data_IF_135657604615
#
_entry.id   IF_135657604615
#
_cell.length_a   1.000
_cell.length_b   1.000
_cell.length_c   1.000
_cell.angle_alpha   90.00
_cell.angle_beta   90.00
_cell.angle_gamma   90.00
#
_symmetry.space_group_name_H-M   'P 1'
#
loop_
_entity.id
_entity.type
_entity.pdbx_description
1 polymer ?
#
# COMPACT_ATOMS: atom_id res chain seq x y z
N UNK A 1 21.05 8.22 -1.00
CA UNK A 1 20.83 6.15 -0.94
C UNK A 1 19.69 5.52 -0.09
N UNK A 2 18.83 4.97 -0.96
CA UNK A 2 17.81 4.19 -0.30
C UNK A 2 18.12 2.72 0.37
N UNK A 3 17.76 3.07 1.67
CA UNK A 3 17.64 1.66 2.50
C UNK A 3 17.30 0.67 2.54
N UNK A 4 17.72 -0.39 2.40
CA UNK A 4 17.23 -1.49 2.25
C UNK A 4 15.72 -2.11 2.77
N UNK A 5 15.41 -1.54 3.92
CA UNK A 5 14.26 -1.35 4.30
C UNK A 5 13.13 -0.50 3.84
N UNK A 6 13.03 0.96 3.27
CA UNK A 6 12.86 1.55 2.54
C UNK A 6 12.39 0.73 1.17
N UNK A 7 13.48 0.30 0.30
CA UNK A 7 13.07 -0.73 -0.95
C UNK A 7 11.95 -1.94 -0.53
N UNK A 8 12.12 -2.74 0.67
CA UNK A 8 11.21 -3.62 1.11
C UNK A 8 9.80 -2.81 1.16
N UNK A 9 9.96 -1.99 1.36
CA UNK A 9 8.53 -1.14 2.07
C UNK A 9 7.65 -1.05 0.45
N UNK A 10 8.69 -0.48 -0.45
CA UNK A 10 8.10 -0.14 -1.80
C UNK A 10 7.84 -1.15 -2.22
N UNK A 11 8.54 -2.54 -2.13
CA UNK A 11 8.18 -3.86 -2.89
C UNK A 11 6.37 -4.19 -2.34
N UNK A 12 6.74 -3.98 -1.36
CA UNK A 12 5.42 -5.03 0.01
C UNK A 12 4.21 -3.99 -0.87
N UNK A 13 3.82 -2.50 -0.76
CA UNK A 13 2.96 -1.74 -1.54
C UNK A 13 2.94 -1.79 -2.83
N UNK A 14 4.01 -2.47 -3.53
CA UNK A 14 3.74 -2.71 -5.18
C UNK A 14 2.69 -3.87 -5.11
N UNK A 15 3.22 -5.47 -4.42
CA UNK A 15 2.75 -6.40 -4.26
C UNK A 15 1.10 -5.85 -3.42
N UNK A 16 0.68 -5.68 -2.65
CA UNK A 16 -0.13 -4.80 -1.79
C UNK A 16 -1.40 -4.11 -3.41
N UNK A 17 -0.76 -3.10 -3.65
CA UNK A 17 -1.30 -2.50 -4.96
C UNK A 17 -1.87 -3.93 -5.74
N UNK A 18 -1.41 -4.32 -6.17
CA UNK A 18 -1.59 -5.60 -7.53
C UNK A 18 -2.88 -6.52 -6.77
N UNK A 19 -2.30 -7.07 -5.64
CA UNK A 19 -3.36 -7.99 -4.94
C UNK A 19 -4.73 -7.43 -4.71
N UNK A 20 -5.00 -6.01 -4.23
CA UNK A 20 -6.25 -5.53 -4.31
C UNK A 20 -7.17 -5.44 -5.55
N UNK A 21 -6.12 -4.91 -6.87
CA UNK A 21 -6.51 -4.47 -8.18
C UNK A 21 -7.30 -6.01 -8.68
N UNK A 22 -6.46 -6.83 -8.15
CA UNK A 22 -6.88 -8.06 -8.72
C UNK A 22 -8.32 -8.81 -7.91
N UNK A 23 -8.21 -8.26 -6.76
CA UNK A 23 -9.10 -8.89 -6.09
C UNK A 23 -10.45 -7.39 -6.52
N UNK A 24 -10.84 -6.62 -7.35
CA UNK A 24 -11.78 -6.02 -7.33
C UNK A 24 -11.78 -4.00 -7.40
N UNK A 25 -10.85 -4.15 -6.62
CA UNK A 25 -10.51 -2.74 -5.80
C UNK A 25 -10.01 -1.89 -6.84
N UNK A 26 -10.79 -0.50 -6.79
CA UNK A 26 -9.55 0.48 -7.50
C UNK A 26 -9.15 0.72 -7.01
N UNK A 27 -7.19 1.11 -7.28
CA UNK A 27 -6.62 1.84 -6.68
C UNK A 27 -6.87 3.01 -7.06
N UNK A 28 -7.14 4.32 -6.05
CA UNK A 28 -7.47 5.77 -6.47
C UNK A 28 -5.76 6.46 -6.12
N UNK A 29 -4.77 6.05 -4.88
CA UNK A 29 -3.86 6.84 -4.78
C UNK A 29 -2.62 5.71 -3.83
N UNK A 30 -1.55 5.91 -4.16
CA UNK A 30 -0.69 4.94 -3.53
C UNK A 30 0.69 5.89 -3.09
N UNK A 31 1.36 6.15 -1.54
CA UNK A 31 2.19 6.56 -1.00
C UNK A 31 1.57 8.08 -0.95
N UNK A 32 0.18 8.27 -0.28
CA UNK A 32 -0.67 9.20 -0.17
C UNK A 32 0.13 10.03 0.85
N UNK A 33 0.06 11.31 0.70
CA UNK A 33 0.93 12.44 2.22
C UNK A 33 0.07 13.59 2.03
N UNK A 34 -0.61 13.75 3.08
CA UNK A 34 -1.12 15.73 3.08
C UNK A 34 -0.23 16.07 4.74
N UNK A 35 -0.80 17.49 4.84
CA UNK A 35 -0.12 18.16 6.38
C UNK A 35 -0.70 17.24 7.35
N UNK A 36 -1.55 16.41 7.52
CA UNK A 36 -2.13 15.61 8.87
C UNK A 36 -1.27 13.99 8.32
N UNK A 37 -1.03 13.39 7.48
CA UNK A 37 -0.04 12.32 7.99
C UNK A 37 0.30 11.84 6.16
N UNK A 38 -0.13 10.71 6.49
CA UNK A 38 0.61 9.71 5.19
C UNK A 38 -0.69 8.17 5.13
N UNK A 39 -0.99 8.03 3.84
CA UNK A 39 -1.55 6.49 4.00
C UNK A 39 -1.05 5.55 2.65
N UNK A 40 -0.23 4.70 2.89
CA UNK A 40 0.20 3.63 1.60
C UNK A 40 -0.63 3.49 0.79
N UNK A 41 -1.90 3.06 0.45
CA UNK A 41 -2.89 3.12 -0.76
C UNK A 41 -3.67 3.48 -0.46
N UNK A 42 -4.34 4.04 -1.10
CA UNK A 42 -6.00 4.71 -1.07
C UNK A 42 -6.47 3.97 -2.13
N UNK A 43 -7.82 3.49 -1.70
CA UNK A 43 -8.61 2.30 -3.13
C UNK A 43 -9.78 2.36 -2.43
N UNK A 44 -10.72 2.13 -3.75
CA UNK A 44 -12.56 1.96 -3.77
C UNK A 44 -12.80 -0.01 -4.14
N UNK A 45 -13.60 0.04 -3.27
CA UNK A 45 -14.41 -1.35 -3.60
C UNK A 45 -15.85 -0.92 -3.71
N UNK A 46 -16.50 -0.60 -4.97
CA UNK A 46 -18.16 -0.63 -5.05
C UNK A 46 -17.89 1.35 -4.11
N UNK A 47 -18.78 1.18 -3.64
CA UNK A 47 -19.29 2.70 -2.91
C UNK A 47 -18.33 3.06 -1.76
N UNK A 48 -17.79 2.16 -1.29
CA UNK A 48 -16.51 2.43 -0.07
C UNK A 48 -14.99 2.66 -0.30
N UNK A 49 -14.85 3.30 0.78
CA UNK A 49 -13.29 4.00 0.51
C UNK A 49 -12.42 3.85 1.26
N UNK A 50 -11.21 2.78 1.07
CA UNK A 50 -10.63 1.69 1.46
C UNK A 50 -9.40 2.42 2.03
N UNK A 51 -8.77 2.73 3.11
CA UNK A 51 -7.14 3.24 3.42
C UNK A 51 -6.85 2.06 3.61
N UNK A 52 -4.83 1.83 3.33
CA UNK A 52 -4.81 0.46 3.60
C UNK A 52 -3.42 0.99 4.20
N UNK A 53 -2.43 0.32 5.14
CA UNK A 53 -1.29 0.19 5.69
C UNK A 53 -0.45 -0.64 5.56
N UNK A 54 0.55 -0.65 4.72
CA UNK A 54 1.25 -2.19 4.31
C UNK A 54 2.25 -2.34 5.53
N UNK A 55 2.39 -3.84 5.57
CA UNK A 55 3.47 -3.90 6.55
C UNK A 55 4.24 -5.39 5.98
N UNK A 56 5.28 -5.01 5.85
CA UNK A 56 6.04 -6.38 5.50
C UNK A 56 6.91 -6.87 5.88
N UNK A 57 6.78 -8.29 6.31
CA UNK A 57 7.29 -8.70 7.25
C UNK A 57 8.34 -9.51 6.71
N UNK A 58 9.34 -9.87 6.99
CA UNK A 58 10.34 -10.94 7.03
C UNK A 58 9.72 -12.19 7.55
N UNK A 59 9.22 -13.14 7.32
CA UNK A 59 9.47 -14.35 7.69
C UNK A 59 10.08 -14.75 8.99
N UNK A 60 9.30 -15.12 9.88
CA UNK A 60 9.77 -15.82 11.26
C UNK A 60 10.16 -17.20 10.49
N UNK A 61 10.94 -18.07 10.73
CA UNK A 61 10.87 -19.48 10.33
C UNK A 61 9.56 -20.12 11.10
#
# INVERSE_FOLDING_TARGET
MTTPRIRLGKWGEGVAGRFLQEKGYRLLDANYRCRWGEVDIVAQEGDELVFVEVRTRRGAE
#
